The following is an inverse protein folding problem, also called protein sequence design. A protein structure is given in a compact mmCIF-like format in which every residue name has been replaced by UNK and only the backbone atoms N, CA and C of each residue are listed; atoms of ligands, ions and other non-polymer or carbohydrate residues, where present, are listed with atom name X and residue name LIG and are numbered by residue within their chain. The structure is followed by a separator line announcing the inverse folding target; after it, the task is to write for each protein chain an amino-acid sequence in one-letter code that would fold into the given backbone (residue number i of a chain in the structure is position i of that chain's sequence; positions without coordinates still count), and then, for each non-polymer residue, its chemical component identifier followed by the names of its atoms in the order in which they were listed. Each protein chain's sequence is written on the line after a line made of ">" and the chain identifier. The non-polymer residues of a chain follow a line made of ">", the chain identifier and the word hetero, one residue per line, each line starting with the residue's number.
data_IF_244661945943
#
_entry.id   IF_244661945943
#
_cell.length_a   1.000
_cell.length_b   1.000
_cell.length_c   1.000
_cell.angle_alpha   90.00
_cell.angle_beta   90.00
_cell.angle_gamma   90.00
#
_symmetry.space_group_name_H-M   'P 1'
#
loop_
_entity.id
_entity.type
_entity.pdbx_description
1 polymer ?
#
# COMPACT_ATOMS: atom_id res chain seq x y z
N UNK A 1 4.61 14.76 -15.46
CA UNK A 1 6.34 15.13 -16.33
C UNK A 1 6.75 13.93 -17.61
N UNK A 2 7.57 15.00 -18.04
CA UNK A 2 8.01 14.09 -19.45
C UNK A 2 9.31 13.18 -19.65
N UNK A 3 9.60 12.95 -18.11
CA UNK A 3 10.39 11.64 -17.59
C UNK A 3 10.41 11.22 -16.01
N UNK A 4 9.42 10.72 -16.02
CA UNK A 4 8.71 9.83 -14.92
C UNK A 4 9.95 9.34 -13.57
N UNK A 5 10.55 8.36 -14.54
CA UNK A 5 11.71 7.79 -13.78
C UNK A 5 12.54 9.03 -13.06
N UNK A 6 13.12 9.73 -13.52
CA UNK A 6 13.78 11.18 -12.61
C UNK A 6 12.99 11.93 -11.72
N UNK A 7 11.02 11.85 -11.96
CA UNK A 7 10.69 12.06 -11.20
C UNK A 7 10.77 11.34 -9.84
N UNK A 8 10.51 9.89 -9.68
CA UNK A 8 10.40 9.05 -9.15
C UNK A 8 12.00 8.86 -7.87
N UNK A 9 13.00 9.37 -8.86
CA UNK A 9 14.27 9.83 -8.32
C UNK A 9 14.39 10.76 -7.51
N UNK A 10 13.80 11.69 -8.00
CA UNK A 10 13.85 13.07 -7.28
C UNK A 10 13.12 13.31 -5.86
N UNK A 11 11.78 12.62 -5.82
CA UNK A 11 10.74 12.14 -4.77
C UNK A 11 11.50 11.27 -3.51
N UNK A 12 12.23 10.40 -4.11
CA UNK A 12 13.60 9.82 -3.09
C UNK A 12 14.42 10.32 -2.36
N UNK A 13 14.91 11.52 -3.14
CA UNK A 13 15.94 12.76 -2.57
C UNK A 13 15.07 13.64 -1.87
N UNK A 14 14.24 14.02 -2.66
CA UNK A 14 13.50 15.01 -1.25
C UNK A 14 12.87 14.21 -0.11
N UNK A 15 12.56 13.14 -0.29
CA UNK A 15 12.70 12.47 1.22
C UNK A 15 13.81 12.04 2.10
N UNK A 16 14.70 11.47 1.48
CA UNK A 16 16.48 11.72 2.23
C UNK A 16 16.76 13.48 3.17
N UNK A 17 16.42 14.84 2.37
CA UNK A 17 16.83 15.29 2.15
C UNK A 17 16.23 16.28 3.11
N UNK A 18 14.99 15.54 3.76
CA UNK A 18 13.74 16.21 4.85
C UNK A 18 14.15 15.22 6.17
N UNK A 19 15.06 13.93 6.07
CA UNK A 19 15.84 13.04 7.22
C UNK A 19 14.83 12.26 7.16
N UNK A 20 14.04 11.42 6.23
CA UNK A 20 13.06 10.11 6.66
C UNK A 20 11.54 10.63 6.57
N UNK A 21 11.08 9.77 6.55
CA UNK A 21 9.50 9.87 6.86
C UNK A 21 9.20 9.61 8.40
N UNK A 22 8.69 10.30 9.40
CA UNK A 22 8.44 10.43 10.51
C UNK A 22 7.25 9.35 10.86
N UNK A 23 6.52 9.65 10.19
CA UNK A 23 4.88 9.01 10.30
C UNK A 23 4.72 8.63 8.79
N UNK A 24 4.53 7.49 7.99
CA UNK A 24 3.83 6.70 7.70
C UNK A 24 2.37 6.26 7.67
N UNK A 25 1.11 6.98 7.33
CA UNK A 25 0.10 6.67 6.83
C UNK A 25 -0.20 5.20 6.18
N UNK A 26 -1.23 4.01 6.66
CA UNK A 26 -1.17 3.14 5.75
C UNK A 26 -2.65 2.79 5.34
N UNK A 27 -3.20 2.53 4.26
CA UNK A 27 -4.47 1.67 4.53
C UNK A 27 -3.62 0.09 4.00
N UNK A 28 -5.15 -0.86 3.21
CA UNK A 28 -4.13 -2.02 2.63
C UNK A 28 -5.69 -2.16 1.65
N UNK A 29 -5.13 -2.69 0.43
CA UNK A 29 -5.86 -2.87 -0.76
C UNK A 29 -6.76 -4.07 -0.37
N UNK A 30 -7.85 -4.47 -1.51
CA UNK A 30 -8.52 -5.85 -0.56
C UNK A 30 -7.92 -6.99 -1.15
N UNK A 31 -6.70 -6.95 -1.93
CA UNK A 31 -5.89 -7.92 -2.58
C UNK A 31 -4.50 -7.89 -1.49
N UNK A 32 -4.26 -6.94 -0.35
CA UNK A 32 -3.33 -6.89 0.20
C UNK A 32 -2.46 -5.79 0.01
N UNK A 33 -2.40 -4.93 -1.35
CA UNK A 33 -1.17 -4.20 -1.63
C UNK A 33 -1.14 -2.68 -0.53
N UNK A 34 -0.19 -2.29 -0.29
CA UNK A 34 0.14 -1.00 0.03
C UNK A 34 0.89 0.24 -0.97
N UNK A 35 0.36 1.39 -0.96
CA UNK A 35 -0.15 2.39 -2.54
C UNK A 35 -0.41 1.60 -3.65
N UNK A 36 0.24 1.47 -4.41
CA UNK A 36 0.11 0.38 -5.66
C UNK A 36 0.93 -0.49 -6.20
N UNK A 37 1.81 -0.90 -4.82
CA UNK A 37 2.42 -1.87 -4.79
C UNK A 37 1.94 -3.44 -4.94
N UNK A 38 0.83 -3.51 -6.00
CA UNK A 38 0.26 -4.64 -7.03
C UNK A 38 0.91 -6.03 -6.49
N UNK A 39 0.39 -7.28 -6.48
CA UNK A 39 0.56 -8.28 -6.42
C UNK A 39 2.05 -8.60 -6.83
N UNK A 40 3.47 -8.94 -6.39
CA UNK A 40 4.34 -9.15 -7.09
C UNK A 40 5.43 -8.67 -7.04
N UNK A 41 5.13 -7.13 -6.48
CA UNK A 41 6.67 -6.09 -6.17
C UNK A 41 7.10 -6.93 -5.77
N UNK A 42 8.51 -6.12 -5.70
CA UNK A 42 9.46 -6.38 -4.89
C UNK A 42 9.54 -5.65 -3.32
N UNK A 43 9.61 -6.91 -2.41
CA UNK A 43 10.04 -5.86 -1.46
C UNK A 43 10.52 -4.67 -0.90
N UNK A 44 11.70 -4.70 -1.21
CA UNK A 44 12.68 -4.09 -1.69
C UNK A 44 12.56 -2.75 -2.54
N UNK A 45 11.27 -2.45 -3.70
CA UNK A 45 11.29 -1.87 -4.44
C UNK A 45 11.55 -0.12 -3.79
N UNK A 46 11.83 0.34 -4.87
CA UNK A 46 11.72 2.26 -4.85
C UNK A 46 10.00 2.54 -5.24
N UNK A 47 10.30 3.88 -5.15
CA UNK A 47 9.89 5.04 -5.60
C UNK A 47 9.36 4.50 -7.65
N UNK A 48 8.84 4.50 -8.29
CA UNK A 48 8.68 4.22 -9.38
C UNK A 48 7.24 4.10 -10.68
N UNK A 49 6.74 4.28 -11.17
CA UNK A 49 5.92 3.72 -12.51
C UNK A 49 5.11 2.49 -12.11
N UNK A 50 4.00 2.03 -11.77
CA UNK A 50 3.66 1.26 -12.21
C UNK A 50 2.15 1.35 -13.11
N UNK A 51 2.20 0.20 -13.52
CA UNK A 51 1.38 -0.17 -14.26
C UNK A 51 0.15 -0.81 -13.30
N UNK A 52 -1.23 -0.59 -13.47
CA UNK A 52 -2.55 -0.56 -12.36
C UNK A 52 -3.05 -1.92 -13.06
N UNK A 53 -3.29 -2.86 -12.14
CA UNK A 53 -3.66 -4.12 -12.74
C UNK A 53 -5.26 -4.02 -13.00
N UNK A 54 -6.14 -4.77 -13.49
CA UNK A 54 -7.42 -4.76 -13.97
C UNK A 54 -8.11 -4.89 -12.98
N UNK A 55 -7.66 -5.24 -11.62
CA UNK A 55 -8.38 -4.70 -10.67
C UNK A 55 -8.81 -3.69 -9.99
N UNK A 56 -7.44 -2.75 -9.65
CA UNK A 56 -7.17 -1.55 -9.32
C UNK A 56 -7.87 -0.49 -10.47
N UNK A 57 -8.17 -0.44 -11.42
CA UNK A 57 -8.79 0.00 -12.17
C UNK A 57 -10.03 -0.01 -12.16
N UNK A 58 -10.89 -1.25 -12.10
CA UNK A 58 -11.89 -1.64 -11.78
C UNK A 58 -12.43 -1.01 -10.74
N UNK A 59 -11.74 -0.98 -9.30
CA UNK A 59 -11.96 -0.77 -7.81
C UNK A 59 -11.98 0.74 -8.16
N UNK A 60 -10.97 1.34 -8.49
CA UNK A 60 -11.04 2.87 -8.74
C UNK A 60 -11.95 3.35 -9.60
N UNK A 61 -12.75 2.53 -10.55
CA UNK A 61 -13.81 3.17 -11.41
C UNK A 61 -14.99 3.18 -10.68
N UNK A 62 -15.31 2.11 -10.11
CA UNK A 62 -16.77 1.56 -9.46
C UNK A 62 -16.41 3.31 -8.29
N UNK A 63 -15.16 3.12 -7.06
CA UNK A 63 -15.54 4.10 -5.69
C UNK A 63 -15.00 5.35 -6.84
N UNK A 64 -14.67 5.94 -7.57
CA UNK A 64 -14.15 7.37 -8.07
C UNK A 64 -14.75 8.05 -9.46
N UNK A 65 -14.35 7.01 -10.57
CA UNK A 65 -14.30 7.79 -11.83
C UNK A 65 -15.67 7.54 -12.13
N UNK A 66 -16.41 6.56 -11.81
CA UNK A 66 -17.87 6.40 -12.27
C UNK A 66 -18.78 7.70 -11.83
N UNK A 67 -19.08 7.95 -10.61
CA UNK A 67 -19.38 8.89 -9.91
C UNK A 67 -18.37 10.47 -10.28
N UNK A 68 -17.72 10.10 -10.61
CA UNK A 68 -16.58 11.75 -11.82
C UNK A 68 -17.71 11.45 -12.66
N UNK A 69 -18.12 10.73 -13.63
CA UNK A 69 -18.64 11.03 -14.77
C UNK A 69 -17.71 10.67 -15.71
N UNK A 70 -16.47 10.39 -15.16
CA UNK A 70 -15.44 9.28 -15.95
C UNK A 70 -15.43 8.49 -16.37
N UNK A 71 -15.10 8.38 -18.37
CA UNK A 71 -15.10 7.31 -18.54
C UNK A 71 -13.96 6.27 -18.23
N UNK A 72 -14.26 5.10 -18.33
CA UNK A 72 -13.54 3.99 -18.33
C UNK A 72 -11.99 4.32 -18.88
N UNK A 73 -12.62 4.28 -20.30
CA UNK A 73 -11.54 4.39 -21.31
C UNK A 73 -10.53 5.62 -20.92
N UNK A 74 -10.94 6.49 -20.06
CA UNK A 74 -10.13 7.49 -19.92
C UNK A 74 -9.67 8.02 -18.57
N UNK A 75 -9.60 6.77 -18.09
CA UNK A 75 -9.01 6.66 -16.49
C UNK A 75 -7.06 6.07 -17.17
N UNK A 76 -6.66 6.70 -15.59
CA UNK A 76 -4.97 6.36 -15.94
C UNK A 76 -4.68 5.08 -15.93
N UNK A 77 -3.92 4.29 -16.69
CA UNK A 77 -3.20 2.92 -16.59
C UNK A 77 -2.30 3.15 -15.65
N UNK A 78 -1.37 3.62 -15.04
CA UNK A 78 -0.12 4.07 -14.29
C UNK A 78 0.04 4.61 -13.31
N UNK A 79 0.03 4.30 -12.49
CA UNK A 79 0.54 5.21 -11.00
C UNK A 79 1.82 5.56 -11.07
N UNK A 80 2.64 6.61 -10.13
CA UNK A 80 3.45 7.00 -9.60
C UNK A 80 3.41 6.66 -8.17
N UNK A 81 4.32 5.65 -7.63
CA UNK A 81 3.76 4.88 -6.37
C UNK A 81 5.14 5.08 -5.44
N UNK A 82 5.33 5.02 -4.00
CA UNK A 82 6.24 4.68 -3.31
C UNK A 82 6.30 3.26 -3.31
N UNK A 83 7.51 2.90 -3.37
CA UNK A 83 8.23 1.20 -3.46
C UNK A 83 7.75 0.85 -1.70
N UNK A 84 7.94 -0.47 -1.40
CA UNK A 84 7.94 -1.05 -0.43
C UNK A 84 9.08 -0.59 0.58
N UNK A 85 9.98 -0.74 -0.34
CA UNK A 85 11.11 -0.20 0.36
C UNK A 85 11.46 1.12 1.15
N UNK A 86 10.81 1.81 0.16
CA UNK A 86 10.30 3.46 0.70
C UNK A 86 9.68 3.50 2.21
N UNK A 87 8.52 3.10 1.82
CA UNK A 87 7.75 2.99 3.37
C UNK A 87 8.05 2.36 4.17
N UNK A 88 8.92 1.00 4.26
CA UNK A 88 9.72 0.29 5.79
C UNK A 88 10.69 1.41 5.65
N UNK A 89 11.35 2.65 5.08
CA UNK A 89 12.11 3.65 5.92
C UNK A 89 11.54 4.14 6.88
N UNK A 90 10.07 4.97 6.61
CA UNK A 90 9.87 5.24 8.10
C UNK A 90 10.11 4.81 9.37
N UNK A 91 10.10 5.97 10.21
CA UNK A 91 10.40 5.66 11.60
C UNK A 91 9.15 5.14 12.27
N UNK A 92 8.02 5.51 11.83
CA UNK A 92 6.75 4.90 12.43
C UNK A 92 5.57 4.38 11.45
N UNK A 93 5.20 3.04 11.18
CA UNK A 93 4.10 2.69 10.16
C UNK A 93 2.94 2.69 10.70
N UNK A 94 1.90 3.59 10.38
CA UNK A 94 0.26 3.95 11.24
C UNK A 94 -0.60 3.03 10.08
N UNK A 95 -0.63 1.80 10.03
CA UNK A 95 -1.82 1.05 9.01
C UNK A 95 -3.19 1.12 9.88
N UNK A 96 -3.92 2.00 8.78
CA UNK A 96 -5.17 1.74 9.64
C UNK A 96 -6.50 0.64 8.53
N UNK A 97 -7.26 0.21 9.04
CA UNK A 97 -7.91 -0.19 8.45
C UNK A 97 -9.77 -0.87 8.88
N UNK A 98 -10.89 -1.01 8.05
CA UNK A 98 -12.07 -0.92 8.39
C UNK A 98 -13.01 -2.00 8.13
N UNK A 99 -13.86 -2.80 8.53
CA UNK A 99 -14.95 -3.25 7.73
C UNK A 99 -13.96 -5.18 7.36
N UNK A 100 -15.63 -5.62 7.34
CA UNK A 100 -15.31 -7.60 7.27
C UNK A 100 -14.94 -7.32 5.87
N UNK A 101 -15.17 -6.90 4.91
CA UNK A 101 -14.31 -7.05 3.53
C UNK A 101 -12.69 -7.20 3.91
N UNK A 102 -12.21 -6.49 4.68
CA UNK A 102 -10.80 -6.64 4.96
C UNK A 102 -10.26 -7.60 5.75
N UNK A 103 -11.16 -8.41 6.33
CA UNK A 103 -10.72 -9.43 7.77
C UNK A 103 -9.67 -10.07 7.31
N UNK A 104 -10.02 -10.85 6.01
CA UNK A 104 -8.82 -12.12 5.46
C UNK A 104 -7.40 -11.53 5.08
N UNK A 105 -7.57 -10.51 4.56
CA UNK A 105 -6.60 -9.76 4.16
C UNK A 105 -5.15 -9.35 5.07
N UNK A 106 -5.96 -8.42 5.88
CA UNK A 106 -5.49 -7.96 7.37
C UNK A 106 -4.87 -9.45 8.14
N UNK A 107 -5.87 -10.43 8.11
CA UNK A 107 -5.17 -11.56 8.55
C UNK A 107 -3.70 -11.93 8.17
N UNK A 108 -3.94 -12.30 6.89
CA UNK A 108 -2.76 -12.57 5.81
C UNK A 108 -1.46 -11.77 5.93
N UNK A 109 -1.51 -10.11 6.05
CA UNK A 109 -0.57 -9.54 6.26
C UNK A 109 -0.01 -9.60 7.68
N UNK A 110 -1.08 -9.71 8.58
CA UNK A 110 -0.22 -9.55 10.31
C UNK A 110 0.28 -11.39 10.64
N UNK A 111 -0.72 -11.91 10.07
CA UNK A 111 0.04 -13.45 11.01
C UNK A 111 0.57 -14.72 9.63
N UNK A 112 0.40 -13.93 8.64
CA UNK A 112 0.68 -15.13 7.38
C UNK A 112 2.44 -15.04 7.32
N UNK A 113 3.18 -15.27 6.23
CA UNK A 113 3.97 -15.46 5.88
C UNK A 113 4.36 -14.12 4.89
N UNK A 114 5.15 -13.69 4.85
CA UNK A 114 5.75 -12.85 4.33
C UNK A 114 6.11 -13.07 2.89
N UNK A 115 5.47 -12.12 1.78
CA UNK A 115 5.44 -12.73 0.67
C UNK A 115 5.06 -11.21 0.03
N UNK A 116 5.38 -11.22 -1.48
CA UNK A 116 5.33 -9.90 -2.46
C UNK A 116 3.95 -10.07 -3.13
N UNK A 117 3.27 -11.47 -2.74
CA UNK A 117 1.89 -11.63 -3.12
C UNK A 117 0.71 -10.39 -2.48
N UNK A 118 1.56 -10.56 -1.15
CA UNK A 118 0.61 -9.58 -0.15
C UNK A 118 1.34 -8.76 0.59
N UNK A 119 1.72 -7.63 -0.49
CA UNK A 119 2.82 -6.64 -0.22
C UNK A 119 2.65 -6.19 0.93
N UNK A 120 1.85 -5.58 1.89
CA UNK A 120 1.31 -5.22 3.19
C UNK A 120 2.04 -6.45 4.15
N UNK A 121 2.59 -7.87 3.84
CA UNK A 121 3.56 -8.51 4.80
C UNK A 121 4.09 -8.41 5.19
N UNK A 122 4.91 -6.69 4.44
CA UNK A 122 6.01 -6.24 4.23
C UNK A 122 6.17 -5.76 6.06
N UNK A 123 5.05 -5.18 6.15
CA UNK A 123 5.21 -4.46 7.89
C UNK A 123 6.04 -5.05 8.87
N UNK A 124 5.64 -7.11 8.78
CA UNK A 124 6.29 -7.73 9.52
C UNK A 124 8.74 -7.69 9.56
N UNK A 125 8.22 -6.85 8.59
CA UNK A 125 10.08 -6.17 8.12
C UNK A 125 10.29 -5.12 9.13
N UNK A 126 9.26 -4.03 9.22
CA UNK A 126 9.53 -3.07 9.69
C UNK A 126 10.35 -2.90 11.14
N UNK A 127 11.94 -2.12 10.79
CA UNK A 127 12.44 -1.98 11.98
C UNK A 127 12.44 -0.84 12.79
N UNK A 128 11.01 0.39 12.61
CA UNK A 128 10.68 0.85 13.15
C UNK A 128 9.61 0.65 14.28
N UNK A 129 8.61 1.94 14.25
CA UNK A 129 7.77 1.80 15.18
C UNK A 129 6.47 0.99 14.31
N UNK A 130 5.51 0.26 14.94
CA UNK A 130 4.62 -0.34 13.88
C UNK A 130 3.33 -0.06 15.03
N UNK A 131 1.99 0.40 14.36
CA UNK A 131 1.01 0.47 14.81
C UNK A 131 -0.26 0.44 14.01
N UNK A 132 -0.78 -0.84 14.12
CA UNK A 132 -2.17 -1.20 13.62
C UNK A 132 -3.40 -0.92 14.06
N UNK A 133 -4.35 0.25 13.67
CA UNK A 133 -5.59 0.57 14.35
C UNK A 133 -6.56 -0.76 13.09
N UNK A 134 -7.53 -1.18 14.07
CA UNK A 134 -8.41 -2.24 13.13
C UNK A 134 -10.05 -2.13 13.83
N UNK A 135 -10.86 -1.72 13.61
CA UNK A 135 -12.24 -2.43 13.53
C UNK A 135 -12.27 -3.76 14.14
N UNK A 136 -13.49 -3.74 14.55
CA UNK A 136 -13.65 -5.58 15.00
C UNK A 136 -14.08 -5.85 14.02
N UNK A 137 -14.82 -5.43 12.83
CA UNK A 137 -15.09 -6.68 11.94
C UNK A 137 -13.67 -6.71 10.89
N UNK A 138 -12.87 -6.18 10.95
CA UNK A 138 -11.36 -5.85 9.92
C UNK A 138 -10.42 -6.64 10.62
N UNK A 139 -10.95 -7.10 12.61
CA UNK A 139 -9.93 -7.37 12.90
C UNK A 139 -10.03 -9.28 13.08
N UNK A 140 -11.60 -9.39 12.36
CA UNK A 140 -12.29 -10.67 12.77
C UNK A 140 -11.57 -11.93 12.46
N UNK A 141 -10.80 -11.95 11.82
CA UNK A 141 -10.27 -13.59 11.11
C UNK A 141 -8.77 -13.38 11.93
N UNK A 142 -8.48 -12.48 12.66
CA UNK A 142 -7.21 -12.86 13.20
C UNK A 142 -7.11 -13.87 14.51
N UNK A 143 -6.17 -14.25 14.74
CA UNK A 143 -6.19 -15.67 15.69
C UNK A 143 -5.53 -15.42 16.78
N UNK A 144 -4.98 -14.30 16.86
CA UNK A 144 -3.64 -13.92 18.22
C UNK A 144 -4.22 -12.37 18.46
N UNK A 145 -5.76 -12.22 18.86
CA UNK A 145 -5.63 -10.66 19.57
C UNK A 145 -5.58 -10.85 20.65
N UNK A 146 -5.38 -11.86 21.59
CA UNK A 146 -4.91 -12.10 23.09
C UNK A 146 -3.63 -11.71 23.22
N UNK A 147 -2.49 -12.13 22.41
CA UNK A 147 -0.93 -12.01 22.73
C UNK A 147 -0.35 -10.85 22.22
#
# INVERSE_FOLDING_TARGET
>A
SKEPEKFCQWYEDEIRKAGGIDIQLLGIGGDGHWAFNEPGSSLSSRTRVEPLTKQTLDDNYESFYKKAEIKREQMPHFAITMGIGTILEARHALMIVNGKRKAKVVAKALEGPITSQITASAIQLHSGETTVVLDRDAASELKNIEH
#
